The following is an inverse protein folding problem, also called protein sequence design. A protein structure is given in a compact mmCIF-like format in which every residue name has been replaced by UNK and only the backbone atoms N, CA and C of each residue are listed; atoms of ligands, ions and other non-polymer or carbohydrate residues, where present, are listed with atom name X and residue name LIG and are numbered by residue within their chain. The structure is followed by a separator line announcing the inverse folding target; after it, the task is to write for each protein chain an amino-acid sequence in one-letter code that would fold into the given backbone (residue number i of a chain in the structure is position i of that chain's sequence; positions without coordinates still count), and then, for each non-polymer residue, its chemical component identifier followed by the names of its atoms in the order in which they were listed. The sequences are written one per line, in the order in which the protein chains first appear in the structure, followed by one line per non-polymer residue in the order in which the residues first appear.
data_IF_729686418936
#
_entry.id   IF_729686418936
#
_cell.length_a   1.000
_cell.length_b   1.000
_cell.length_c   1.000
_cell.angle_alpha   90.00
_cell.angle_beta   90.00
_cell.angle_gamma   90.00
#
_symmetry.space_group_name_H-M   'P 1'
#
loop_
_entity.id
_entity.type
_entity.pdbx_description
1 polymer ?
#
# COMPACT_ATOMS: atom_id res chain seq x y z
N UNK A 1 -13.07 -28.94 -3.75
CA UNK A 1 -12.97 -27.54 -4.66
C UNK A 1 -13.67 -26.74 -3.64
N UNK A 2 -12.83 -25.54 -3.60
CA UNK A 2 -12.82 -24.51 -2.15
C UNK A 2 -13.83 -23.34 -2.96
N UNK A 3 -15.55 -23.56 -3.03
CA UNK A 3 -15.95 -22.74 -3.66
C UNK A 3 -16.15 -21.39 -2.75
N UNK A 4 -15.66 -20.87 -1.92
CA UNK A 4 -15.94 -19.91 -1.47
C UNK A 4 -14.55 -19.16 -0.56
N UNK A 5 -14.72 -17.90 -0.46
CA UNK A 5 -13.55 -17.43 0.15
C UNK A 5 -13.16 -17.96 1.77
N UNK A 6 -11.92 -18.53 1.84
CA UNK A 6 -11.38 -18.59 2.86
C UNK A 6 -10.14 -18.78 3.65
N UNK A 7 -9.66 -18.72 5.19
CA UNK A 7 -8.00 -18.21 5.28
C UNK A 7 -7.68 -19.34 4.66
N UNK A 8 -6.32 -19.12 4.53
CA UNK A 8 -5.15 -19.78 3.33
C UNK A 8 -5.92 -20.11 2.51
N UNK A 9 -6.58 -19.48 1.44
CA UNK A 9 -6.79 -19.40 0.20
C UNK A 9 -6.77 -18.22 -0.49
N UNK A 10 -6.36 -18.85 -1.94
CA UNK A 10 -5.45 -17.77 -2.57
C UNK A 10 -6.58 -17.05 -3.76
N UNK A 11 -7.25 -15.92 -3.78
CA UNK A 11 -8.02 -15.76 -4.47
C UNK A 11 -7.48 -14.66 -5.75
N UNK A 12 -7.92 -14.39 -6.26
CA UNK A 12 -7.91 -13.25 -7.90
C UNK A 12 -8.99 -12.53 -7.76
N UNK A 13 -8.69 -11.26 -7.57
CA UNK A 13 -10.01 -10.32 -7.77
C UNK A 13 -9.73 -8.88 -8.14
N UNK A 14 -10.65 -8.23 -9.46
CA UNK A 14 -10.87 -7.12 -9.27
C UNK A 14 -11.21 -6.07 -8.21
N UNK A 15 -10.74 -5.17 -8.67
CA UNK A 15 -11.11 -4.11 -7.11
C UNK A 15 -10.89 -2.65 -7.64
N UNK A 16 -12.39 -1.79 -7.01
CA UNK A 16 -12.24 -0.06 -7.50
C UNK A 16 -12.48 0.24 -5.97
N UNK A 17 -11.33 1.16 -5.98
CA UNK A 17 -11.22 1.96 -4.45
C UNK A 17 -12.08 3.33 -4.61
N UNK A 18 -12.70 3.46 -4.32
CA UNK A 18 -13.39 4.94 -4.43
C UNK A 18 -13.33 6.32 -2.66
N UNK A 19 -13.22 7.16 -2.88
CA UNK A 19 -13.62 7.71 -2.17
C UNK A 19 -14.95 8.37 -1.50
N UNK A 20 -15.94 7.51 -0.62
CA UNK A 20 -17.40 8.08 -0.75
C UNK A 20 -17.24 9.60 -0.24
N UNK A 21 -16.25 10.66 0.22
CA UNK A 21 -16.85 11.59 0.36
C UNK A 21 -16.84 12.72 -1.06
N UNK A 22 -15.91 12.08 -1.60
CA UNK A 22 -15.62 13.06 -3.04
C UNK A 22 -15.91 12.11 -4.08
N UNK A 23 -16.18 10.74 -4.44
CA UNK A 23 -16.46 10.30 -5.37
C UNK A 23 -15.30 9.55 -6.42
N UNK A 24 -14.19 10.44 -6.02
CA UNK A 24 -12.96 10.04 -6.63
C UNK A 24 -12.65 8.42 -6.50
N UNK A 25 -12.16 7.93 -7.25
CA UNK A 25 -11.52 6.17 -7.35
C UNK A 25 -9.64 7.15 -7.29
N UNK A 26 -9.52 6.65 -5.69
CA UNK A 26 -8.23 6.25 -5.84
C UNK A 26 -6.94 5.20 -6.67
N UNK A 27 -7.90 3.90 -6.16
CA UNK A 27 -7.17 2.94 -7.24
C UNK A 27 -8.30 1.79 -7.46
N UNK A 28 -7.80 1.17 -8.79
CA UNK A 28 -8.51 -0.10 -9.42
C UNK A 28 -7.35 -0.86 -10.30
N UNK A 29 -8.22 -2.33 -9.61
CA UNK A 29 -7.44 -2.95 -11.35
C UNK A 29 -8.45 -3.10 -12.24
N UNK A 30 -9.25 -2.58 -12.70
CA UNK A 30 -10.30 -2.22 -13.26
C UNK A 30 -9.28 -2.02 -14.70
N UNK A 31 -9.02 -2.52 -16.15
CA UNK A 31 -8.67 -2.53 -16.85
C UNK A 31 -6.87 -3.12 -16.49
N UNK A 32 -6.76 -3.73 -15.48
CA UNK A 32 -5.19 -4.27 -15.85
C UNK A 32 -5.58 -5.79 -14.97
N UNK A 33 -4.20 -6.26 -14.59
CA UNK A 33 -4.48 -7.76 -14.42
C UNK A 33 -5.19 -8.24 -12.95
N UNK A 34 -5.68 -9.16 -12.71
CA UNK A 34 -6.72 -8.96 -11.38
C UNK A 34 -5.21 -9.22 -10.09
N UNK A 35 -5.71 -8.66 -8.84
CA UNK A 35 -4.83 -8.61 -7.83
C UNK A 35 -5.52 -9.95 -6.86
N UNK A 36 -4.06 -10.92 -7.09
CA UNK A 36 -4.02 -12.05 -6.47
C UNK A 36 -3.42 -12.34 -4.99
N UNK A 37 -3.77 -12.30 -4.30
CA UNK A 37 -3.36 -12.54 -3.17
C UNK A 37 -3.89 -13.64 -1.77
N UNK A 38 -3.49 -13.98 -0.82
CA UNK A 38 -3.65 -14.73 0.24
C UNK A 38 -4.52 -14.62 1.26
N UNK A 39 -5.30 -14.98 1.63
CA UNK A 39 -6.83 -14.94 2.73
C UNK A 39 -6.17 -15.19 4.11
N UNK A 40 -6.21 -14.32 5.18
CA UNK A 40 -5.89 -15.08 6.36
C UNK A 40 -4.14 -14.43 6.81
N UNK A 41 -3.11 -13.80 5.64
CA UNK A 41 -1.73 -13.64 5.63
C UNK A 41 -1.94 -12.09 6.13
N UNK A 42 -2.86 -11.39 6.42
CA UNK A 42 -2.33 -9.86 6.70
C UNK A 42 -1.44 -9.16 5.65
N UNK A 43 -1.94 -9.73 4.03
CA UNK A 43 -0.95 -8.87 3.10
C UNK A 43 -2.02 -7.68 2.41
N UNK A 44 -3.35 -7.93 2.66
CA UNK A 44 -4.53 -6.96 2.93
C UNK A 44 -5.03 -6.21 4.16
N UNK A 45 -5.58 -5.16 3.94
CA UNK A 45 -6.46 -4.31 4.58
C UNK A 45 -7.01 -5.20 5.01
N UNK A 46 -7.37 -5.28 6.91
CA UNK A 46 -8.35 -6.23 7.45
C UNK A 46 -9.88 -6.10 7.29
N UNK A 47 -10.09 -5.19 6.92
CA UNK A 47 -12.03 -4.74 6.85
C UNK A 47 -11.81 -5.70 5.34
N UNK A 48 -11.31 -5.54 4.38
CA UNK A 48 -11.10 -5.74 2.81
C UNK A 48 -11.16 -8.23 2.90
N UNK A 49 -9.98 -8.38 3.93
CA UNK A 49 -10.60 -9.79 3.54
C UNK A 49 -11.75 -10.15 4.43
N UNK A 50 -12.33 -8.88 5.60
CA UNK A 50 -13.15 -9.53 6.43
C UNK A 50 -14.45 -9.62 5.84
N UNK A 51 -15.05 -8.79 4.62
CA UNK A 51 -16.02 -8.54 3.60
C UNK A 51 -15.94 -9.49 1.95
N UNK A 52 -14.69 -9.75 2.25
CA UNK A 52 -14.58 -11.07 1.27
C UNK A 52 -15.04 -12.94 1.41
N UNK A 53 -14.83 -12.69 2.59
CA UNK A 53 -14.72 -14.01 3.70
C UNK A 53 -16.15 -14.46 3.03
N UNK A 54 -15.98 -15.50 2.66
CA UNK A 54 -17.92 -16.56 1.90
C UNK A 54 -18.16 -16.14 0.75
N UNK A 55 -17.64 -15.20 0.15
CA UNK A 55 -17.82 -14.60 -1.21
C UNK A 55 -17.49 -16.27 -2.14
N UNK A 56 -18.16 -15.60 -3.03
CA UNK A 56 -17.38 -17.17 -4.64
C UNK A 56 -17.06 -16.48 -5.57
N UNK A 57 -16.54 -17.64 -6.23
CA UNK A 57 -15.82 -17.33 -7.50
C UNK A 57 -16.92 -16.72 -8.45
N UNK A 58 -16.73 -15.31 -9.37
CA UNK A 58 -17.80 -14.58 -10.38
C UNK A 58 -18.61 -13.40 -9.08
N UNK A 59 -18.84 -13.57 -7.54
CA UNK A 59 -19.86 -12.44 -6.90
C UNK A 59 -19.04 -11.26 -7.10
N UNK A 60 -19.63 -10.50 -6.93
CA UNK A 60 -19.21 -8.92 -6.85
C UNK A 60 -20.09 -8.45 -5.54
N UNK A 61 -18.86 -8.09 -4.42
CA UNK A 61 -19.19 -7.96 -3.34
C UNK A 61 -18.30 -6.05 -3.28
N UNK A 62 -19.85 -5.10 -2.40
CA UNK A 62 -19.18 -3.82 -2.15
C UNK A 62 -19.47 -3.72 -1.17
N UNK A 63 -18.52 -3.08 -0.78
CA UNK A 63 -18.59 -2.40 0.58
C UNK A 63 -17.82 -1.14 1.25
N UNK A 64 -18.33 -0.41 2.84
CA UNK A 64 -17.24 -0.05 3.19
C UNK A 64 -16.47 0.37 4.32
N UNK A 65 -15.25 0.71 3.88
CA UNK A 65 -14.25 0.61 5.29
C UNK A 65 -14.32 1.69 6.36
N UNK A 66 -14.55 1.54 7.22
CA UNK A 66 -13.99 3.24 7.89
C UNK A 66 -12.67 3.42 7.76
N UNK A 67 -11.98 4.35 7.87
CA UNK A 67 -10.61 4.08 8.03
C UNK A 67 -9.47 3.61 9.23
N UNK A 68 -10.43 3.29 10.35
CA UNK A 68 -9.82 2.27 11.20
C UNK A 68 -9.80 0.68 10.60
N UNK A 69 -10.71 0.12 9.83
CA UNK A 69 -10.45 -1.14 9.24
C UNK A 69 -9.68 -0.68 7.26
N UNK A 70 -9.24 0.05 7.41
CA UNK A 70 -8.55 0.45 6.39
C UNK A 70 -6.94 1.10 6.93
N UNK A 71 -6.82 1.95 6.40
CA UNK A 71 -5.38 2.72 6.52
C UNK A 71 -4.86 2.79 7.84
N UNK A 72 -5.72 3.04 8.73
CA UNK A 72 -5.70 3.34 10.24
C UNK A 72 -6.23 5.14 10.10
N UNK A 73 -6.77 5.24 11.21
CA UNK A 73 -7.05 6.81 11.55
C UNK A 73 -5.46 7.30 11.03
N UNK A 74 -5.59 9.12 10.94
CA UNK A 74 -4.61 10.08 11.06
C UNK A 74 -4.09 9.84 12.37
N UNK A 75 -2.66 9.17 12.55
CA UNK A 75 -2.39 9.41 14.13
C UNK A 75 -1.60 11.23 14.21
N UNK A 76 -1.52 11.98 14.83
CA UNK A 76 -0.93 12.96 15.27
C UNK A 76 0.39 12.44 16.20
N UNK A 77 0.63 11.12 16.64
CA UNK A 77 1.76 10.91 16.28
C UNK A 77 2.91 9.97 15.42
N UNK A 78 2.25 10.14 14.50
CA UNK A 78 3.09 10.53 13.13
C UNK A 78 3.26 11.26 12.78
N UNK A 79 2.91 12.76 13.28
CA UNK A 79 3.38 13.85 12.53
C UNK A 79 4.78 14.17 13.60
N UNK A 80 5.69 14.88 13.11
CA UNK A 80 7.13 14.71 13.57
C UNK A 80 7.00 16.14 13.01
N UNK A 81 7.78 16.93 13.64
CA UNK A 81 8.66 18.16 13.72
C UNK A 81 10.09 17.96 13.23
N UNK A 82 10.38 18.26 12.12
CA UNK A 82 11.77 18.02 11.99
C UNK A 82 12.37 19.54 11.80
N UNK A 83 13.86 19.58 12.28
CA UNK A 83 14.08 21.19 12.22
C UNK A 83 14.53 21.78 10.59
N UNK A 84 14.29 22.60 10.17
CA UNK A 84 14.37 22.96 9.04
C UNK A 84 15.89 23.23 8.27
N UNK A 85 16.99 23.03 9.32
CA UNK A 85 17.93 22.92 8.86
C UNK A 85 18.39 21.32 8.58
N UNK A 86 17.32 20.20 8.29
CA UNK A 86 17.92 18.76 7.64
C UNK A 86 17.45 19.10 6.49
N UNK A 87 16.56 19.83 6.08
CA UNK A 87 15.85 20.44 4.47
C UNK A 87 17.01 21.16 4.13
N UNK A 88 17.85 22.28 4.56
CA UNK A 88 18.73 23.25 3.97
C UNK A 88 19.37 23.00 2.73
N UNK A 89 19.67 21.87 2.51
CA UNK A 89 20.20 20.99 1.19
C UNK A 89 19.29 20.60 0.36
N UNK A 90 18.37 20.43 0.54
CA UNK A 90 16.74 20.20 -0.18
C UNK A 90 16.49 21.74 -0.78
N UNK A 91 16.49 22.64 0.06
CA UNK A 91 15.92 24.02 -0.46
C UNK A 91 17.02 24.80 -1.49
N UNK A 92 18.41 23.89 -1.19
CA UNK A 92 19.13 24.74 -1.82
C UNK A 92 19.24 24.46 -3.68
N UNK A 93 18.23 22.95 -3.89
CA UNK A 93 17.76 21.88 -4.55
C UNK A 93 16.61 22.84 -5.68
N UNK A 94 15.76 22.78 -4.36
CA UNK A 94 14.61 22.68 -5.04
C UNK A 94 13.86 23.27 -3.54
N UNK A 95 12.79 24.71 -3.65
CA UNK A 95 12.13 25.08 -3.16
C UNK A 95 10.97 24.05 -2.12
N UNK A 96 10.78 24.21 -1.41
CA UNK A 96 9.80 23.36 0.03
C UNK A 96 9.22 23.99 -0.03
N UNK A 97 7.63 23.39 0.07
CA UNK A 97 7.20 23.79 -0.15
C UNK A 97 5.19 22.66 0.69
N UNK A 98 4.47 23.22 1.24
CA UNK A 98 3.20 22.30 1.79
C UNK A 98 2.66 21.52 1.08
N UNK A 99 2.58 20.48 1.16
CA UNK A 99 1.89 19.64 0.41
C UNK A 99 3.05 18.60 -0.78
N UNK A 100 4.14 19.07 -0.43
CA UNK A 100 5.70 17.78 -1.08
C UNK A 100 5.17 16.90 -0.10
N UNK A 101 5.41 15.70 -0.79
CA UNK A 101 6.16 14.08 -0.17
C UNK A 101 7.43 14.27 -0.60
N UNK A 102 7.92 13.64 0.75
CA UNK A 102 9.41 13.71 0.31
C UNK A 102 9.69 12.69 0.83
N UNK A 103 10.96 11.79 0.93
CA UNK A 103 11.61 10.60 1.45
C UNK A 103 12.58 10.99 3.09
N UNK A 104 11.80 10.72 4.13
CA UNK A 104 13.08 10.69 5.21
C UNK A 104 13.64 9.66 5.37
N UNK A 105 14.74 9.81 5.45
CA UNK A 105 16.12 8.52 5.63
C UNK A 105 15.76 8.68 7.54
N UNK A 106 14.96 7.47 8.17
CA UNK A 106 14.34 7.25 9.69
C UNK A 106 15.85 6.06 9.74
N UNK A 107 15.45 5.95 11.44
CA UNK A 107 16.78 4.68 12.02
C UNK A 107 16.24 3.35 11.70
N UNK A 108 14.73 3.27 10.80
CA UNK A 108 14.05 2.09 10.79
C UNK A 108 14.00 1.77 8.89
N UNK A 109 14.33 2.75 8.33
CA UNK A 109 14.32 2.97 6.75
C UNK A 109 13.96 4.15 6.43
N UNK A 110 14.01 4.63 5.16
CA UNK A 110 13.48 5.73 4.81
C UNK A 110 12.45 5.71 4.32
N UNK A 111 11.26 6.46 4.83
CA UNK A 111 10.12 6.43 5.20
C UNK A 111 9.42 7.99 4.45
N UNK A 112 8.15 7.64 3.54
CA UNK A 112 8.23 8.88 2.77
C UNK A 112 6.93 9.37 3.50
N UNK A 113 7.35 11.40 3.77
CA UNK A 113 6.21 11.79 4.45
C UNK A 113 5.70 12.90 3.49
N UNK A 114 4.77 13.29 4.06
CA UNK A 114 4.24 14.78 3.32
C UNK A 114 4.93 16.44 4.22
N UNK A 115 4.72 17.33 3.59
CA UNK A 115 5.05 18.47 4.22
C UNK A 115 3.38 18.96 4.59
N UNK A 116 3.12 18.88 5.45
CA UNK A 116 1.67 19.26 5.92
C UNK A 116 1.74 21.06 6.65
N UNK A 117 3.21 21.46 7.32
CA UNK A 117 3.25 22.56 8.07
C UNK A 117 4.85 23.03 8.08
N UNK A 118 4.76 24.45 7.44
CA UNK A 118 5.92 24.76 7.16
C UNK A 118 6.38 26.64 7.99
N UNK A 119 7.16 26.10 8.85
CA UNK A 119 7.49 27.29 10.08
C UNK A 119 8.76 27.73 9.33
N UNK A 120 9.21 28.94 10.12
CA UNK A 120 10.51 29.43 9.96
C UNK A 120 11.73 28.65 10.31
N UNK A 121 11.81 28.04 11.95
CA UNK A 121 12.95 26.77 11.90
C UNK A 121 12.25 25.36 12.22
N UNK A 122 11.19 25.12 11.52
CA UNK A 122 10.83 23.43 12.17
C UNK A 122 10.06 23.47 10.77
N UNK A 123 9.49 22.19 9.92
CA UNK A 123 8.65 21.38 9.37
C UNK A 123 8.14 20.70 9.47
N UNK A 124 6.73 20.98 9.43
CA UNK A 124 6.05 19.89 10.39
C UNK A 124 5.74 18.63 9.36
N UNK A 125 6.25 17.37 9.27
CA UNK A 125 6.60 16.32 8.47
C UNK A 125 5.21 14.99 8.89
N UNK A 126 4.09 14.72 8.21
CA UNK A 126 2.87 13.66 8.72
C UNK A 126 3.71 12.54 7.36
N UNK A 127 3.83 11.48 8.12
CA UNK A 127 4.24 10.11 7.71
C UNK A 127 2.90 9.14 7.67
N UNK A 128 1.92 9.86 7.86
CA UNK A 128 0.43 9.56 7.34
C UNK A 128 0.93 8.73 6.51
N UNK A 129 -0.35 7.55 6.04
CA UNK A 129 -0.51 7.39 4.58
C UNK A 129 -1.63 8.11 4.16
N UNK A 130 -1.48 8.74 2.76
CA UNK A 130 -2.27 9.57 2.14
C UNK A 130 -3.69 9.15 2.16
N UNK A 131 -3.95 7.87 2.38
CA UNK A 131 -5.79 7.58 2.42
C UNK A 131 -5.46 7.42 3.95
N UNK A 132 -4.82 7.69 4.52
CA UNK A 132 -4.84 7.78 6.50
C UNK A 132 -6.40 8.47 7.26
N UNK A 133 -7.29 8.11 7.65
CA UNK A 133 -8.48 8.86 8.38
C UNK A 133 -9.34 8.73 7.28
N UNK A 134 -9.16 8.60 6.20
CA UNK A 134 -10.56 8.35 5.35
C UNK A 134 -11.02 7.25 5.07
N UNK A 135 -12.74 7.72 4.85
CA UNK A 135 -13.71 6.29 5.06
C UNK A 135 -12.93 5.66 3.30
N UNK A 136 -12.73 4.57 3.22
CA UNK A 136 -12.96 3.85 1.22
C UNK A 136 -14.21 2.63 1.27
N UNK A 137 -14.52 3.12 -0.26
CA UNK A 137 -15.82 2.33 -0.78
C UNK A 137 -14.95 1.44 -2.17
N UNK A 138 -14.79 0.06 -1.29
CA UNK A 138 -14.61 -0.81 -2.55
C UNK A 138 -15.34 -1.52 -3.16
N UNK A 139 -15.59 -1.75 -4.18
CA UNK A 139 -16.02 -2.48 -5.18
C UNK A 139 -15.51 -3.49 -5.78
N UNK A 140 -15.14 -4.96 -5.46
CA UNK A 140 -14.59 -6.32 -5.57
C UNK A 140 -15.17 -7.03 -6.45
N UNK A 141 -14.88 -7.49 -7.52
CA UNK A 141 -15.05 -8.85 -7.70
C UNK A 141 -13.97 -10.18 -8.23
N UNK A 142 -14.66 -11.20 -7.75
CA UNK A 142 -13.86 -12.20 -7.30
C UNK A 142 -13.62 -13.13 -8.39
N UNK A 143 -12.69 -13.23 -8.89
CA UNK A 143 -12.52 -13.60 -10.73
C UNK A 143 -12.12 -15.26 -10.66
N UNK A 144 -11.12 -15.96 -9.25
CA UNK A 144 -10.79 -17.31 -9.22
C UNK A 144 -10.65 -16.86 -7.55
N UNK A 145 -10.59 -18.57 -7.04
CA UNK A 145 -10.60 -19.01 -5.99
C UNK A 145 -9.62 -20.26 -5.93
N UNK A 146 -8.21 -20.24 -5.41
CA UNK A 146 -8.04 -21.51 -5.55
C UNK A 146 -6.99 -21.90 -4.00
N UNK A 147 -6.82 -22.71 -3.43
CA UNK A 147 -6.35 -23.27 -1.94
C UNK A 147 -4.99 -22.89 -2.01
N UNK A 148 -4.20 -22.32 -1.33
CA UNK A 148 -3.11 -22.21 -1.00
C UNK A 148 -2.35 -23.25 -1.17
N UNK A 149 -1.04 -23.42 -1.76
CA UNK A 149 0.20 -24.55 -1.37
C UNK A 149 0.62 -24.48 -0.53
N UNK A 150 1.98 -25.32 0.33
CA UNK A 150 2.36 -25.02 1.39
C UNK A 150 3.46 -24.06 1.00
N UNK A 151 4.06 -24.28 0.12
CA UNK A 151 5.14 -23.04 -0.77
C UNK A 151 4.77 -21.81 -0.47
N UNK A 152 3.26 -21.67 -1.27
CA UNK A 152 3.29 -20.01 -1.00
C UNK A 152 2.64 -19.10 -0.01
N UNK A 153 1.76 -19.94 1.25
CA UNK A 153 2.01 -19.65 2.12
C UNK A 153 2.81 -19.58 3.21
N UNK A 154 4.00 -19.62 2.74
CA UNK A 154 5.64 -19.88 3.64
C UNK A 154 6.17 -18.30 3.17
N UNK A 155 5.55 -18.23 2.02
CA UNK A 155 6.31 -17.22 1.05
C UNK A 155 5.94 -15.40 1.53
N UNK A 156 4.09 -15.74 1.82
CA UNK A 156 3.41 -14.92 1.63
C UNK A 156 3.47 -14.03 0.54
N UNK A 157 3.61 -14.12 -0.84
CA UNK A 157 3.53 -14.02 -1.98
C UNK A 157 2.80 -14.95 -3.09
N UNK A 158 2.25 -14.78 -4.23
CA UNK A 158 1.82 -15.55 -4.69
C UNK A 158 2.55 -15.14 -6.09
N UNK A 159 2.99 -16.31 -6.26
CA UNK A 159 4.15 -16.41 -7.63
C UNK A 159 2.90 -16.65 -8.84
N UNK A 160 2.54 -15.65 -8.79
CA UNK A 160 1.92 -15.47 -10.35
C UNK A 160 2.89 -14.70 -11.34
N UNK A 161 3.22 -15.65 -12.50
CA UNK A 161 4.29 -15.42 -13.10
C UNK A 161 3.63 -14.41 -14.46
N UNK A 162 3.44 -13.50 -14.57
CA UNK A 162 3.71 -12.47 -15.50
C UNK A 162 4.36 -11.43 -14.72
N UNK A 163 5.45 -10.99 -16.10
CA UNK A 163 5.92 -10.04 -16.05
C UNK A 163 6.04 -8.51 -16.24
N UNK A 164 6.76 -7.92 -14.77
CA UNK A 164 7.04 -6.56 -15.46
C UNK A 164 7.51 -5.85 -13.81
N UNK A 165 8.48 -6.11 -13.07
CA UNK A 165 8.55 -4.82 -12.00
C UNK A 165 9.73 -4.65 -12.59
N UNK A 166 10.77 -3.90 -12.37
CA UNK A 166 12.12 -3.24 -12.46
C UNK A 166 12.70 -3.66 -11.16
N UNK A 167 13.85 -4.26 -10.98
CA UNK A 167 14.93 -3.41 -10.31
C UNK A 167 14.85 -3.11 -8.73
N UNK A 168 15.14 -4.25 -7.72
CA UNK A 168 16.87 -3.51 -7.53
C UNK A 168 17.06 -4.29 -6.21
N UNK A 169 17.44 -5.17 -5.40
CA UNK A 169 18.77 -4.77 -4.94
C UNK A 169 19.45 -5.87 -4.54
N UNK A 170 21.19 -6.35 -4.90
CA UNK A 170 22.05 -6.53 -3.86
C UNK A 170 23.36 -7.06 -4.37
N UNK A 171 24.03 -5.91 -3.83
CA UNK A 171 25.86 -5.79 -3.42
C UNK A 171 26.60 -6.11 -4.64
N UNK A 172 26.90 -4.93 -5.05
CA UNK A 172 28.33 -4.58 -4.96
C UNK A 172 29.54 -5.42 -4.95
N UNK A 173 30.83 -5.82 -5.78
CA UNK A 173 32.26 -5.70 -5.90
C UNK A 173 33.07 -5.44 -7.30
N UNK A 174 33.24 -4.56 -7.69
CA UNK A 174 34.48 -4.38 -8.42
C UNK A 174 36.18 -4.84 -7.93
N UNK A 175 36.60 -5.74 -8.58
CA UNK A 175 37.76 -5.77 -8.50
C UNK A 175 38.55 -6.42 -9.87
N UNK A 176 38.87 -6.02 -10.74
CA UNK A 176 40.06 -6.32 -11.83
C UNK A 176 40.33 -6.84 -12.85
N UNK A 177 39.94 -6.41 -14.05
CA UNK A 177 40.08 -7.45 -15.02
C UNK A 177 39.89 -6.90 -16.88
N UNK A 178 40.59 -5.55 -16.55
CA UNK A 178 40.62 -5.05 -17.90
C UNK A 178 41.94 -5.94 -18.78
N UNK A 179 41.60 -6.90 -19.66
CA UNK A 179 42.75 -7.28 -21.01
C UNK A 179 42.86 -5.70 -21.93
#
# INVERSE_FOLDING_TARGET
MTENIENDTIVSVHYTGTLPDSGETFDSSEGREPLTFIVGHKQMIPGFERELMGAKVGDKVEFTLAPEDAYGMKEDAAIMKIPRSQFAQLEESTKLEVGFQLVAQMPHGPAPFTVTDLDDDTVTADFNHALAGKTLKFNVEVVSIRSATEGESQHGHVHESNETSTKDSSSSCNDDGCC
#
